data_IF_406636928512
#
_entry.id   IF_406636928512
#
_cell.length_a   1.000
_cell.length_b   1.000
_cell.length_c   1.000
_cell.angle_alpha   90.00
_cell.angle_beta   90.00
_cell.angle_gamma   90.00
#
_symmetry.space_group_name_H-M   'P 1'
#
loop_
_entity.id
_entity.type
_entity.pdbx_description
1 polymer ?
#
# COMPACT_ATOMS: atom_id res chain seq x y z
N UNK A 1 -57.93 -33.10 -92.06
CA UNK A 1 -57.91 -31.70 -91.43
C UNK A 1 -57.96 -31.51 -90.11
N UNK A 2 -56.88 -31.79 -89.55
CA UNK A 2 -56.91 -31.64 -88.11
C UNK A 2 -57.66 -30.80 -87.09
N UNK A 3 -58.08 -31.27 -86.63
CA UNK A 3 -58.82 -30.95 -85.15
C UNK A 3 -58.03 -30.45 -83.85
N UNK A 4 -57.81 -29.21 -84.00
CA UNK A 4 -56.91 -28.12 -82.91
C UNK A 4 -57.83 -28.57 -81.63
N UNK A 5 -57.58 -29.33 -80.69
CA UNK A 5 -57.90 -29.23 -79.24
C UNK A 5 -57.22 -28.26 -78.55
N UNK A 6 -58.27 -27.19 -78.08
CA UNK A 6 -57.98 -26.15 -76.99
C UNK A 6 -57.57 -26.74 -75.72
N UNK A 7 -56.98 -27.14 -75.15
CA UNK A 7 -56.50 -27.84 -74.13
C UNK A 7 -55.45 -27.38 -73.32
N UNK A 8 -55.32 -26.76 -72.62
CA UNK A 8 -53.63 -26.34 -71.87
C UNK A 8 -53.07 -25.03 -71.78
N UNK A 9 -53.99 -24.14 -71.58
CA UNK A 9 -53.40 -23.06 -70.40
C UNK A 9 -53.82 -23.87 -68.95
N UNK A 10 -53.06 -24.24 -68.67
CA UNK A 10 -52.93 -24.64 -67.45
C UNK A 10 -52.40 -23.21 -66.83
N UNK A 11 -52.78 -22.54 -65.41
CA UNK A 11 -52.69 -21.29 -65.60
C UNK A 11 -51.72 -22.21 -64.20
N UNK A 12 -50.47 -21.99 -64.24
CA UNK A 12 -49.47 -22.49 -63.48
C UNK A 12 -49.40 -21.25 -62.31
N UNK A 13 -49.96 -21.29 -60.89
CA UNK A 13 -49.49 -20.08 -59.93
C UNK A 13 -47.83 -20.53 -59.61
N UNK A 14 -47.67 -19.44 -60.39
CA UNK A 14 -45.89 -18.97 -60.34
C UNK A 14 -45.99 -17.91 -59.11
N UNK A 15 -46.79 -17.92 -57.97
CA UNK A 15 -46.93 -16.74 -56.82
C UNK A 15 -46.96 -17.67 -55.88
N UNK A 16 -46.10 -18.88 -55.51
CA UNK A 16 -46.10 -19.38 -54.10
C UNK A 16 -45.36 -19.51 -53.00
N UNK A 17 -43.82 -18.98 -53.69
CA UNK A 17 -42.87 -19.04 -52.25
C UNK A 17 -41.99 -17.73 -52.21
N UNK A 18 -42.39 -16.47 -53.22
CA UNK A 18 -42.47 -15.45 -52.84
C UNK A 18 -42.13 -14.57 -51.75
N UNK A 19 -43.75 -14.60 -50.96
CA UNK A 19 -44.21 -13.69 -49.61
C UNK A 19 -43.56 -14.03 -48.64
N UNK A 20 -43.60 -15.96 -48.73
CA UNK A 20 -42.70 -16.17 -47.39
C UNK A 20 -41.47 -15.82 -46.91
N UNK A 21 -40.95 -16.20 -48.57
CA UNK A 21 -39.50 -15.69 -48.17
C UNK A 21 -38.76 -14.25 -47.94
N UNK A 22 -40.45 -12.85 -48.69
CA UNK A 22 -40.25 -11.50 -48.26
C UNK A 22 -40.63 -11.25 -46.81
N UNK A 23 -41.75 -11.86 -45.99
CA UNK A 23 -42.08 -11.69 -44.53
C UNK A 23 -41.03 -12.48 -43.86
N UNK A 24 -40.13 -13.65 -44.32
CA UNK A 24 -38.54 -13.85 -43.42
C UNK A 24 -37.90 -12.62 -43.57
N UNK A 25 -37.59 -12.15 -44.15
CA UNK A 25 -36.54 -10.85 -44.84
C UNK A 25 -37.05 -9.55 -43.72
N UNK A 26 -38.43 -9.36 -44.01
CA UNK A 26 -38.94 -8.35 -42.93
C UNK A 26 -38.76 -8.38 -41.71
N UNK A 27 -38.71 -9.92 -41.35
CA UNK A 27 -38.50 -10.35 -39.84
C UNK A 27 -37.07 -10.46 -39.14
N UNK A 28 -36.48 -10.63 -40.03
CA UNK A 28 -34.98 -10.77 -39.97
C UNK A 28 -34.60 -9.50 -39.68
N UNK A 29 -35.19 -8.32 -40.65
CA UNK A 29 -34.47 -6.77 -40.43
C UNK A 29 -34.61 -6.28 -39.57
N UNK A 30 -36.30 -6.18 -39.07
CA UNK A 30 -36.76 -5.85 -37.77
C UNK A 30 -36.25 -6.49 -36.52
N UNK A 31 -35.39 -7.76 -36.90
CA UNK A 31 -34.64 -8.28 -35.34
C UNK A 31 -33.48 -7.56 -35.60
N UNK A 32 -33.09 -6.83 -36.67
CA UNK A 32 -31.64 -6.62 -36.94
C UNK A 32 -31.63 -5.12 -36.62
N UNK A 33 -32.97 -4.02 -36.18
CA UNK A 33 -33.32 -2.97 -35.23
C UNK A 33 -32.94 -3.12 -34.45
N UNK A 34 -33.84 -4.30 -34.11
CA UNK A 34 -33.94 -4.25 -32.49
C UNK A 34 -32.45 -4.69 -31.89
N UNK A 35 -31.34 -6.19 -32.13
CA UNK A 35 -30.40 -5.96 -31.97
C UNK A 35 -29.62 -4.48 -32.12
N UNK A 36 -29.52 -3.71 -33.28
CA UNK A 36 -28.58 -2.08 -32.92
C UNK A 36 -29.58 -1.55 -32.09
N UNK A 37 -30.49 -1.23 -31.42
CA UNK A 37 -30.65 -0.55 -30.93
C UNK A 37 -30.27 -0.58 -29.34
N UNK A 38 -30.43 -2.90 -29.17
CA UNK A 38 -29.94 -3.15 -27.44
C UNK A 38 -28.64 -3.18 -27.18
N UNK A 39 -27.65 -3.19 -28.59
CA UNK A 39 -26.44 -2.74 -29.01
C UNK A 39 -26.41 -1.56 -27.81
N UNK A 40 -26.53 -0.38 -28.68
CA UNK A 40 -27.03 0.84 -28.40
C UNK A 40 -27.30 1.16 -26.66
N UNK A 41 -28.29 0.42 -26.12
CA UNK A 41 -28.42 0.40 -25.05
C UNK A 41 -27.19 0.09 -24.03
N UNK A 42 -26.77 -1.13 -24.30
CA UNK A 42 -25.45 -1.87 -23.47
C UNK A 42 -24.26 -0.40 -23.74
N UNK A 43 -23.89 -0.38 -25.17
CA UNK A 43 -22.91 1.00 -25.17
C UNK A 43 -23.04 2.02 -24.61
N UNK A 44 -23.96 2.41 -24.11
CA UNK A 44 -24.57 4.08 -23.63
C UNK A 44 -25.33 3.76 -22.26
N UNK A 45 -25.05 2.47 -21.30
CA UNK A 45 -25.35 2.12 -20.40
C UNK A 45 -24.27 2.27 -19.50
N UNK A 46 -23.97 3.35 -18.50
CA UNK A 46 -23.50 4.14 -17.60
C UNK A 46 -22.74 3.58 -16.65
N UNK A 47 -23.88 1.73 -16.38
CA UNK A 47 -23.65 1.04 -15.41
C UNK A 47 -22.15 0.06 -15.36
N UNK A 48 -21.61 0.42 -17.15
CA UNK A 48 -20.57 -0.44 -17.31
C UNK A 48 -19.42 0.67 -18.14
N UNK A 49 -19.65 1.98 -17.47
CA UNK A 49 -18.56 3.07 -17.26
C UNK A 49 -17.66 2.48 -16.48
N UNK A 50 -16.38 1.81 -16.60
CA UNK A 50 -15.23 1.73 -15.85
C UNK A 50 -14.72 2.69 -15.28
N UNK A 51 -14.60 4.12 -16.08
CA UNK A 51 -13.77 5.32 -16.07
C UNK A 51 -13.47 5.84 -14.47
N UNK A 52 -14.64 5.85 -13.81
CA UNK A 52 -14.98 6.56 -12.49
C UNK A 52 -14.39 5.69 -11.35
N UNK A 53 -14.47 4.01 -11.71
CA UNK A 53 -14.44 2.87 -10.19
C UNK A 53 -12.85 2.71 -11.04
N UNK A 54 -12.37 3.40 -11.63
CA UNK A 54 -10.74 3.18 -12.36
C UNK A 54 -10.01 3.70 -11.80
N UNK A 55 -10.34 5.14 -11.77
CA UNK A 55 -9.95 6.33 -11.13
C UNK A 55 -9.75 6.23 -9.81
N UNK A 56 -11.24 5.99 -9.09
CA UNK A 56 -11.36 5.91 -7.33
C UNK A 56 -10.26 4.38 -7.30
N UNK A 57 -10.09 3.47 -7.40
CA UNK A 57 -9.20 2.48 -7.64
C UNK A 57 -7.88 3.19 -7.28
N UNK A 58 -7.50 3.82 -8.54
CA UNK A 58 -6.50 4.28 -8.60
C UNK A 58 -5.77 5.29 -7.62
N UNK A 59 -6.83 6.63 -6.88
CA UNK A 59 -6.79 7.09 -6.18
C UNK A 59 -6.72 6.31 -4.97
N UNK A 60 -7.49 5.52 -4.33
CA UNK A 60 -7.69 4.67 -3.27
C UNK A 60 -5.91 3.89 -2.72
N UNK A 61 -5.34 3.52 -3.93
CA UNK A 61 -4.22 2.76 -3.66
C UNK A 61 -2.94 3.81 -3.59
N UNK A 62 -3.05 5.61 -3.96
CA UNK A 62 -2.42 6.25 -3.70
C UNK A 62 -2.15 6.37 -2.04
N UNK A 63 -3.94 6.45 -1.47
CA UNK A 63 -4.00 7.05 0.03
C UNK A 63 -3.50 5.83 0.87
N UNK A 64 -3.39 4.80 0.10
CA UNK A 64 -2.67 3.16 0.67
C UNK A 64 -1.18 2.99 1.07
N UNK A 65 -0.65 3.57 -0.29
CA UNK A 65 0.87 4.21 0.19
C UNK A 65 0.78 4.92 0.61
N UNK A 66 0.72 5.98 1.02
CA UNK A 66 0.55 7.33 2.10
C UNK A 66 0.50 6.68 3.57
N UNK A 67 -0.56 5.69 3.42
CA UNK A 67 -0.52 5.52 4.82
C UNK A 67 0.28 4.04 5.44
N UNK A 68 0.79 3.52 4.34
CA UNK A 68 1.81 2.32 4.79
C UNK A 68 2.99 3.19 4.22
N UNK A 69 3.54 4.27 3.91
CA UNK A 69 5.04 5.31 4.33
C UNK A 69 4.66 5.97 6.11
N UNK A 70 3.73 6.08 6.34
CA UNK A 70 3.33 6.70 7.82
C UNK A 70 3.82 5.82 8.97
N UNK A 71 3.41 4.46 8.99
CA UNK A 71 3.41 3.23 9.25
C UNK A 71 5.10 2.66 9.25
N UNK A 72 5.01 2.69 8.55
CA UNK A 72 7.46 2.39 7.81
C UNK A 72 7.90 3.66 8.92
N UNK A 73 7.50 5.03 8.86
CA UNK A 73 7.91 6.31 9.67
C UNK A 73 7.80 5.87 11.10
N UNK A 74 6.39 5.86 11.60
CA UNK A 74 6.72 5.40 12.79
C UNK A 74 6.98 4.07 13.79
N UNK A 75 7.24 2.83 12.42
CA UNK A 75 8.04 1.83 13.13
C UNK A 75 9.48 1.63 13.22
N UNK A 76 9.96 2.53 12.44
CA UNK A 76 11.56 3.25 12.00
C UNK A 76 11.53 4.60 13.45
N UNK A 77 10.47 4.88 13.85
CA UNK A 77 10.50 6.03 15.12
C UNK A 77 10.51 5.22 16.60
N UNK A 78 9.42 4.24 16.47
CA UNK A 78 9.53 3.16 17.49
C UNK A 78 10.95 2.34 17.46
N UNK A 79 11.93 1.92 16.78
CA UNK A 79 12.72 1.73 16.76
C UNK A 79 14.22 1.93 17.00
N UNK A 80 14.19 3.89 16.74
CA UNK A 80 14.81 4.50 17.63
C UNK A 80 14.79 4.53 19.34
N UNK A 81 13.58 4.86 19.87
CA UNK A 81 12.97 4.90 21.22
C UNK A 81 13.73 3.95 21.81
N UNK A 82 13.36 2.48 21.29
CA UNK A 82 13.42 1.34 21.95
C UNK A 82 15.33 1.17 22.21
N UNK A 83 16.12 1.65 21.15
CA UNK A 83 17.31 1.34 21.54
C UNK A 83 18.13 2.51 22.32
N UNK A 84 17.54 3.83 22.67
CA UNK A 84 17.80 4.35 23.63
C UNK A 84 17.48 4.54 24.83
N UNK A 85 16.32 3.77 24.73
CA UNK A 85 16.13 3.06 26.15
C UNK A 85 17.07 2.11 26.68
N UNK A 86 17.45 1.24 25.44
CA UNK A 86 18.31 0.30 25.82
C UNK A 86 19.45 0.77 26.81
N UNK A 87 20.58 1.99 26.07
CA UNK A 87 21.34 2.71 25.99
C UNK A 87 21.35 3.15 27.54
N UNK A 88 20.10 4.08 28.28
CA UNK A 88 19.78 4.67 29.11
C UNK A 88 19.48 3.07 30.31
N UNK A 89 19.41 2.70 29.91
CA UNK A 89 19.54 1.29 30.62
C UNK A 89 20.38 0.94 31.37
N UNK A 90 21.56 0.51 30.41
CA UNK A 90 22.58 0.32 30.36
C UNK A 90 23.68 1.30 30.98
N UNK A 91 23.19 2.45 31.06
CA UNK A 91 23.73 3.27 31.56
C UNK A 91 23.52 3.47 33.51
N UNK A 92 22.33 3.08 33.59
CA UNK A 92 21.33 3.40 35.15
C UNK A 92 22.37 1.86 35.45
N UNK A 93 22.48 0.66 35.04
CA UNK A 93 23.08 -0.56 35.47
C UNK A 93 24.74 0.17 36.11
N UNK A 94 25.34 0.41 35.33
CA UNK A 94 26.60 1.15 34.96
C UNK A 94 26.76 2.18 36.78
N UNK A 95 25.87 2.88 36.79
CA UNK A 95 25.70 3.73 37.83
C UNK A 95 25.34 2.83 39.07
N UNK A 96 24.15 2.35 38.77
CA UNK A 96 23.99 1.28 40.48
C UNK A 96 24.93 0.25 40.87
N UNK A 97 25.96 -0.70 39.70
CA UNK A 97 27.23 -0.85 40.19
C UNK A 97 28.15 -0.29 41.18
N UNK A 98 28.20 1.35 40.44
CA UNK A 98 29.08 1.49 40.87
C UNK A 98 29.22 1.79 42.66
N UNK A 99 27.56 2.81 43.05
CA UNK A 99 27.16 3.14 44.04
C UNK A 99 26.90 1.62 44.56
N UNK A 100 26.56 0.27 44.59
CA UNK A 100 26.47 -0.64 45.10
C UNK A 100 28.02 -1.23 45.52
N UNK A 101 29.28 -0.90 44.85
CA UNK A 101 30.57 -1.00 45.14
C UNK A 101 30.92 0.27 46.33
N UNK A 102 30.53 1.22 46.72
CA UNK A 102 31.24 2.03 47.51
C UNK A 102 31.30 1.92 48.98
N UNK A 103 30.52 0.48 49.34
CA UNK A 103 30.63 0.64 51.09
C UNK A 103 32.57 0.07 51.20
N UNK A 104 32.74 -0.40 50.17
CA UNK A 104 34.35 -1.16 50.69
C UNK A 104 35.02 0.32 50.35
N UNK A 105 34.71 1.14 48.98
CA UNK A 105 36.00 2.12 48.81
C UNK A 105 35.95 3.14 50.07
N UNK A 106 34.81 3.33 50.86
CA UNK A 106 34.41 4.56 51.66
C UNK A 106 35.08 3.40 53.01
N UNK A 107 34.83 2.61 53.49
CA UNK A 107 36.11 1.46 54.00
C UNK A 107 37.44 1.94 53.72
N UNK A 108 37.81 1.73 52.50
CA UNK A 108 39.24 2.06 52.12
C UNK A 108 40.05 3.12 52.25
N UNK A 109 39.07 4.81 52.58
CA UNK A 109 39.49 5.60 52.62
C UNK A 109 39.49 6.07 54.25
N UNK A 110 39.05 5.58 55.01
CA UNK A 110 39.12 5.83 56.42
C UNK A 110 40.28 5.20 57.29
N UNK A 111 41.41 4.36 56.60
CA UNK A 111 42.65 3.61 57.14
C UNK A 111 43.34 4.38 57.04
N UNK A 112 43.79 5.00 58.83
CA UNK A 112 44.58 5.63 58.89
C UNK A 112 45.96 5.62 58.20
N UNK A 113 46.83 7.19 57.53
CA UNK A 113 48.09 6.76 56.87
C UNK A 113 48.98 6.75 58.24
N UNK A 114 49.39 5.51 57.81
CA UNK A 114 50.83 5.41 58.59
C UNK A 114 51.87 4.88 57.42
N UNK A 115 52.80 4.90 57.39
CA UNK A 115 53.94 5.44 56.55
C UNK A 115 54.60 4.19 56.46
N UNK A 116 54.37 3.84 55.09
CA UNK A 116 55.51 2.26 54.45
C UNK A 116 55.58 3.61 52.85
N UNK A 117 56.82 3.35 52.78
CA UNK A 117 57.19 3.40 51.44
C UNK A 117 56.40 3.17 50.12
N UNK A 118 56.35 3.69 48.89
CA UNK A 118 55.66 3.70 47.92
C UNK A 118 56.01 1.86 47.15
N UNK A 119 55.40 1.03 47.26
CA UNK A 119 55.66 -0.07 46.06
C UNK A 119 54.94 0.57 44.55
N UNK A 120 55.67 0.41 43.50
CA UNK A 120 54.74 0.76 42.32
C UNK A 120 53.38 0.37 42.33
N UNK A 121 52.49 1.22 42.51
CA UNK A 121 51.26 0.65 42.35
C UNK A 121 50.77 -0.24 41.20
N UNK A 122 49.79 -1.20 40.44
CA UNK A 122 49.33 -1.22 39.50
C UNK A 122 48.55 -0.08 39.03
N UNK A 123 48.49 -0.34 37.29
CA UNK A 123 47.77 0.67 37.05
C UNK A 123 46.37 0.90 37.36
N UNK A 124 46.08 1.97 37.52
CA UNK A 124 44.68 1.94 38.33
C UNK A 124 43.58 2.05 37.13
N UNK A 125 42.95 1.13 36.45
CA UNK A 125 42.25 1.83 35.29
C UNK A 125 41.14 2.98 35.69
N UNK A 126 41.65 3.67 34.77
CA UNK A 126 40.92 5.13 34.33
C UNK A 126 39.54 5.32 33.73
N UNK A 127 38.90 5.14 34.48
CA UNK A 127 37.44 5.28 34.18
C UNK A 127 37.26 6.14 33.12
N UNK A 128 36.23 5.40 32.03
CA UNK A 128 36.08 6.21 30.98
C UNK A 128 35.07 7.23 31.50
N UNK A 129 35.19 8.64 31.11
CA UNK A 129 34.11 9.81 31.58
C UNK A 129 32.69 9.04 30.72
N UNK A 130 31.43 9.51 31.62
CA UNK A 130 30.31 9.57 31.28
C UNK A 130 29.77 10.28 29.99
N UNK A 131 29.39 9.51 29.16
CA UNK A 131 28.85 9.86 27.87
C UNK A 131 27.33 10.13 27.90
N UNK A 132 27.17 11.40 27.49
CA UNK A 132 24.77 11.51 27.38
C UNK A 132 24.75 10.72 26.41
N UNK A 133 23.41 10.34 26.19
CA UNK A 133 22.95 9.56 25.11
C UNK A 133 22.61 10.98 24.34
N UNK A 134 22.79 10.44 22.91
CA UNK A 134 22.50 11.40 21.88
C UNK A 134 20.92 11.70 21.22
N UNK A 135 20.60 12.77 21.54
CA UNK A 135 19.51 13.48 21.40
C UNK A 135 18.76 12.82 19.67
N UNK A 136 17.84 12.52 19.93
CA UNK A 136 17.33 12.61 18.76
C UNK A 136 15.66 13.54 18.58
N UNK A 137 15.84 14.33 16.91
CA UNK A 137 14.22 15.41 16.82
C UNK A 137 13.36 14.41 15.98
N UNK A 138 12.05 14.26 16.44
CA UNK A 138 10.81 13.27 15.78
C UNK A 138 10.91 13.78 14.28
N UNK A 139 11.01 15.25 13.99
CA UNK A 139 11.23 16.07 12.39
C UNK A 139 11.90 14.67 11.65
N UNK A 140 13.03 14.20 12.17
CA UNK A 140 14.00 13.24 11.47
C UNK A 140 13.23 11.89 10.56
N UNK A 141 11.93 11.50 11.42
CA UNK A 141 11.65 10.37 11.25
C UNK A 141 10.39 10.54 10.53
N UNK A 142 9.50 11.91 10.56
CA UNK A 142 8.25 11.84 9.94
C UNK A 142 8.53 12.87 8.92
N UNK A 143 8.78 12.61 7.68
CA UNK A 143 8.94 13.62 6.88
C UNK A 143 7.62 14.47 6.49
N UNK A 144 8.03 15.52 7.23
CA UNK A 144 6.76 16.58 6.68
C UNK A 144 6.63 17.04 5.12
N UNK A 145 6.36 16.46 4.67
CA UNK A 145 5.87 16.58 2.96
C UNK A 145 4.81 16.76 2.77
N UNK A 146 4.02 17.46 2.97
CA UNK A 146 2.44 18.02 2.25
C UNK A 146 3.36 18.52 0.52
N UNK A 147 3.10 16.81 -0.05
CA UNK A 147 3.40 17.07 -1.76
C UNK A 147 2.20 18.16 -1.75
N UNK A 148 2.63 19.37 -1.62
CA UNK A 148 1.63 20.51 -2.86
C UNK A 148 1.72 20.56 -3.98
N UNK A 149 0.75 19.39 -4.66
CA UNK A 149 0.48 18.99 -5.85
C UNK A 149 0.63 20.84 -6.31
N UNK A 150 1.53 21.22 -6.73
CA UNK A 150 1.49 22.30 -7.83
C UNK A 150 1.68 21.46 -9.60
N UNK A 151 0.49 21.97 -9.88
CA UNK A 151 -0.03 22.00 -11.28
C UNK A 151 0.11 20.67 -12.18
#
# INVERSE_FOLDING_TARGET
MTSFSSSVLESHPCAQPLAPAEETIEDILTRLEEFESLVDMVKNDPSYDLSQPVIDIAACKEELNALCERIDSLETFVGKVSRDMDVVESHLDAAKAEIGGSDETFKNMLKPLFFKKPDPAPPVPTKSPYEPPKLFHTDDYFNIHSKTDNK
#
